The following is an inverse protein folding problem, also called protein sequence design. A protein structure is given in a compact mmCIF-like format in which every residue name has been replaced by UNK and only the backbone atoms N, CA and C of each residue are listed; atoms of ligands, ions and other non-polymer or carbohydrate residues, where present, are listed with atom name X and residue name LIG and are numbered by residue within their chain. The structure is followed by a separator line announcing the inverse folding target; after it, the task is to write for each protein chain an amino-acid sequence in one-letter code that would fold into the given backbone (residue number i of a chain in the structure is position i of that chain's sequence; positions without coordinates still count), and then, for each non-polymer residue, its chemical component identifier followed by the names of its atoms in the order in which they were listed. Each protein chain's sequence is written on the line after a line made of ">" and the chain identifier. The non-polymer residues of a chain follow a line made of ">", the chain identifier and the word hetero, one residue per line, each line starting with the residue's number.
data_IF_326974946309
#
_entry.id   IF_326974946309
#
_cell.length_a   1.000
_cell.length_b   1.000
_cell.length_c   1.000
_cell.angle_alpha   90.00
_cell.angle_beta   90.00
_cell.angle_gamma   90.00
#
_symmetry.space_group_name_H-M   'P 1'
#
loop_
_entity.id
_entity.type
_entity.pdbx_description
1 polymer ?
#
# COMPACT_ATOMS: atom_id res chain seq x y z
N UNK A 1 -13.47 8.95 -8.98
CA UNK A 1 -14.78 7.73 -8.95
C UNK A 1 -13.96 6.28 -8.82
N UNK A 2 -14.00 5.84 -8.03
CA UNK A 2 -13.35 4.26 -7.65
C UNK A 2 -13.86 3.27 -9.01
N UNK A 3 -13.46 2.39 -10.22
CA UNK A 3 -13.94 1.96 -10.77
C UNK A 3 -14.53 0.69 -10.35
N UNK A 4 -15.48 0.95 -10.22
CA UNK A 4 -16.72 -0.42 -9.44
C UNK A 4 -16.63 -1.26 -10.45
N UNK A 5 -16.63 -0.95 -11.50
CA UNK A 5 -16.62 -2.44 -12.32
C UNK A 5 -15.71 -3.22 -12.36
N UNK A 6 -14.16 -2.97 -11.72
CA UNK A 6 -13.03 -3.74 -12.04
C UNK A 6 -13.54 -4.43 -10.80
N UNK A 7 -13.76 -3.61 -9.59
CA UNK A 7 -14.00 -4.78 -8.10
C UNK A 7 -15.18 -6.05 -8.56
N UNK A 8 -16.38 -5.33 -8.96
CA UNK A 8 -17.16 -6.30 -9.47
C UNK A 8 -16.56 -7.59 -10.66
N UNK A 9 -15.95 -7.34 -11.11
CA UNK A 9 -15.10 -8.45 -12.37
C UNK A 9 -14.32 -9.46 -11.32
N UNK A 10 -13.65 -8.40 -10.44
CA UNK A 10 -12.44 -9.49 -9.40
C UNK A 10 -13.50 -10.35 -8.57
N UNK A 11 -14.67 -10.07 -7.51
CA UNK A 11 -15.23 -10.97 -7.26
C UNK A 11 -16.20 -11.56 -8.06
N UNK A 12 -16.65 -11.37 -9.27
CA UNK A 12 -16.84 -12.36 -10.04
C UNK A 12 -16.17 -13.33 -10.16
N UNK A 13 -15.16 -13.26 -10.81
CA UNK A 13 -14.18 -13.99 -10.71
C UNK A 13 -13.45 -15.47 -9.55
N UNK A 14 -13.26 -14.49 -8.36
CA UNK A 14 -13.62 -15.30 -7.33
C UNK A 14 -14.79 -16.06 -7.21
N UNK A 15 -15.82 -15.96 -7.35
CA UNK A 15 -17.09 -16.73 -7.13
C UNK A 15 -16.92 -17.35 -8.36
N UNK A 16 -16.15 -17.68 -9.51
CA UNK A 16 -16.20 -18.86 -10.15
C UNK A 16 -15.14 -19.49 -9.84
N UNK A 17 -13.96 -19.13 -9.38
CA UNK A 17 -13.21 -19.85 -8.67
C UNK A 17 -13.29 -20.34 -8.09
N UNK A 18 -14.43 -20.17 -6.85
CA UNK A 18 -15.40 -20.83 -5.84
C UNK A 18 -16.06 -22.19 -6.71
N UNK A 19 -17.02 -21.70 -7.69
CA UNK A 19 -17.77 -22.38 -8.34
C UNK A 19 -16.80 -23.68 -9.01
N UNK A 20 -15.45 -23.71 -9.42
CA UNK A 20 -14.61 -24.52 -9.85
C UNK A 20 -14.24 -25.43 -9.26
N UNK A 21 -13.75 -25.22 -8.08
CA UNK A 21 -13.53 -25.82 -6.62
C UNK A 21 -15.14 -26.86 -6.29
N UNK A 22 -15.90 -26.41 -6.33
CA UNK A 22 -17.35 -27.51 -5.99
C UNK A 22 -17.31 -28.15 -7.26
N UNK A 23 -17.13 -27.85 -8.52
CA UNK A 23 -17.34 -29.17 -9.89
C UNK A 23 -16.15 -29.92 -9.61
N UNK A 24 -15.03 -29.49 -8.71
CA UNK A 24 -13.63 -30.49 -8.57
C UNK A 24 -14.08 -31.29 -7.56
N UNK A 25 -14.57 -30.76 -6.64
CA UNK A 25 -14.94 -31.93 -5.74
C UNK A 25 -16.62 -32.85 -6.05
N UNK A 26 -17.37 -32.56 -7.31
CA UNK A 26 -18.15 -33.40 -8.07
C UNK A 26 -17.80 -34.42 -8.81
N UNK A 27 -16.58 -33.92 -9.20
CA UNK A 27 -15.78 -35.23 -9.96
C UNK A 27 -15.04 -36.15 -9.49
N UNK A 28 -14.27 -35.53 -8.81
CA UNK A 28 -13.02 -36.51 -7.94
C UNK A 28 -13.40 -37.23 -6.87
N UNK A 29 -14.69 -36.29 -6.14
CA UNK A 29 -14.96 -37.12 -4.94
C UNK A 29 -16.72 -37.49 -5.03
N UNK A 30 -16.89 -37.91 -6.17
CA UNK A 30 -18.47 -38.27 -7.12
C UNK A 30 -19.09 -39.44 -6.02
N UNK A 31 -18.47 -40.24 -5.26
CA UNK A 31 -18.82 -40.87 -4.22
C UNK A 31 -19.66 -40.18 -3.44
N UNK A 32 -19.00 -39.35 -2.65
CA UNK A 32 -19.98 -38.55 -1.73
C UNK A 32 -21.33 -37.84 -2.59
N UNK A 33 -20.97 -37.58 -3.58
CA UNK A 33 -22.47 -36.94 -4.20
C UNK A 33 -23.58 -38.44 -4.29
N UNK A 34 -22.77 -39.32 -4.95
CA UNK A 34 -23.92 -40.41 -5.16
C UNK A 34 -24.08 -40.87 -3.65
N UNK A 35 -23.59 -41.01 -2.40
CA UNK A 35 -23.72 -41.39 -1.20
C UNK A 35 -24.63 -40.41 -0.80
N UNK A 36 -24.86 -39.06 -0.98
CA UNK A 36 -26.30 -37.80 -0.65
C UNK A 36 -27.07 -38.35 -1.74
N UNK A 37 -27.12 -38.51 -2.79
CA UNK A 37 -28.47 -39.21 -3.97
C UNK A 37 -28.16 -37.42 -4.66
N UNK A 38 -27.43 -37.18 -4.99
CA UNK A 38 -27.05 -35.93 -5.50
C UNK A 38 -26.26 -36.16 -6.37
N UNK A 39 -26.23 -37.26 -7.53
CA UNK A 39 -25.59 -38.15 -8.61
C UNK A 39 -26.77 -38.33 -9.94
N UNK A 40 -27.20 -37.40 -11.12
CA UNK A 40 -27.60 -37.77 -11.85
C UNK A 40 -26.90 -37.99 -13.21
N UNK A 41 -27.04 -39.07 -14.00
CA UNK A 41 -26.07 -39.58 -15.18
C UNK A 41 -25.62 -38.16 -16.06
N UNK A 42 -27.16 -37.12 -16.48
CA UNK A 42 -27.20 -36.41 -17.52
C UNK A 42 -26.91 -35.93 -17.49
N UNK A 43 -26.65 -34.77 -15.73
CA UNK A 43 -26.21 -33.79 -15.33
C UNK A 43 -24.46 -33.67 -15.47
N UNK A 44 -23.57 -35.46 -14.84
CA UNK A 44 -22.28 -35.64 -15.07
C UNK A 44 -21.98 -35.96 -16.16
N UNK A 45 -22.81 -36.48 -17.61
CA UNK A 45 -22.38 -36.26 -18.87
C UNK A 45 -22.21 -34.79 -19.06
N UNK A 46 -22.97 -34.09 -18.89
CA UNK A 46 -22.58 -32.62 -19.22
C UNK A 46 -21.80 -31.58 -18.63
N UNK A 47 -21.46 -31.95 -17.29
CA UNK A 47 -20.47 -31.16 -16.68
C UNK A 47 -19.06 -31.75 -17.17
N UNK A 48 -19.11 -33.19 -17.44
CA UNK A 48 -17.80 -33.85 -17.66
C UNK A 48 -17.41 -33.36 -19.21
N UNK A 49 -18.17 -33.06 -19.82
CA UNK A 49 -18.35 -32.62 -21.51
C UNK A 49 -17.80 -31.07 -21.25
N UNK A 50 -18.11 -30.13 -21.04
CA UNK A 50 -17.97 -28.99 -20.74
C UNK A 50 -16.30 -29.12 -20.10
N UNK A 51 -16.33 -29.73 -19.37
CA UNK A 51 -14.69 -29.57 -18.51
C UNK A 51 -14.05 -30.53 -19.00
N UNK A 52 -14.34 -31.13 -19.59
CA UNK A 52 -12.72 -31.93 -20.67
C UNK A 52 -12.17 -31.11 -21.06
N UNK A 53 -12.40 -30.18 -22.36
CA UNK A 53 -11.32 -29.42 -23.00
C UNK A 53 -10.55 -28.33 -22.24
N UNK A 54 -10.64 -28.24 -21.16
CA UNK A 54 -9.81 -27.73 -20.52
C UNK A 54 -8.99 -28.51 -19.28
N UNK A 55 -8.77 -29.49 -19.37
CA UNK A 55 -8.10 -31.08 -18.61
C UNK A 55 -8.44 -31.14 -17.94
N UNK A 56 -9.73 -30.38 -17.32
CA UNK A 56 -9.79 -30.62 -16.26
C UNK A 56 -10.61 -31.97 -15.05
N UNK A 57 -10.77 -33.17 -15.81
CA UNK A 57 -11.37 -33.96 -16.10
C UNK A 57 -10.15 -35.23 -15.92
N UNK A 58 -8.35 -35.14 -16.31
CA UNK A 58 -8.00 -35.37 -16.62
C UNK A 58 -7.24 -35.90 -15.75
N UNK A 59 -6.94 -34.84 -14.78
CA UNK A 59 -5.87 -35.17 -13.23
C UNK A 59 -6.40 -34.08 -12.31
N UNK A 60 -6.69 -34.24 -11.10
CA UNK A 60 -6.89 -33.78 -9.95
C UNK A 60 -5.99 -32.81 -9.59
N UNK A 61 -4.59 -33.33 -9.31
CA UNK A 61 -3.74 -32.18 -9.78
C UNK A 61 -3.95 -30.49 -10.47
N UNK A 62 -4.43 -31.07 -11.80
CA UNK A 62 -4.50 -30.04 -13.18
C UNK A 62 -5.98 -29.05 -12.79
N UNK A 63 -7.12 -29.97 -12.51
CA UNK A 63 -7.94 -29.19 -11.94
C UNK A 63 -7.87 -28.50 -10.69
N UNK A 64 -7.20 -28.66 -9.70
CA UNK A 64 -6.85 -27.70 -8.92
C UNK A 64 -6.02 -26.59 -9.18
N UNK A 65 -5.23 -26.78 -9.75
CA UNK A 65 -4.19 -25.80 -10.54
C UNK A 65 -4.50 -24.98 -11.34
N UNK A 66 -6.08 -25.00 -11.92
CA UNK A 66 -6.56 -24.38 -12.58
C UNK A 66 -7.45 -23.31 -11.41
N UNK A 67 -8.56 -23.81 -10.87
CA UNK A 67 -8.54 -23.28 -9.32
C UNK A 67 -7.73 -22.15 -8.67
N UNK A 68 -6.38 -22.59 -8.40
CA UNK A 68 -5.42 -21.56 -8.12
C UNK A 68 -4.47 -20.62 -9.07
N UNK A 69 -4.88 -20.66 -10.16
CA UNK A 69 -5.06 -19.73 -11.11
C UNK A 69 -5.55 -19.12 -11.42
N UNK A 70 -6.94 -19.18 -11.68
CA UNK A 70 -8.26 -18.44 -11.20
C UNK A 70 -8.15 -17.25 -10.32
N UNK A 71 -8.00 -17.84 -8.87
CA UNK A 71 -8.00 -17.23 -7.95
C UNK A 71 -6.24 -16.43 -8.09
N UNK A 72 -5.79 -16.52 -8.40
CA UNK A 72 -4.59 -15.97 -8.40
C UNK A 72 -4.38 -14.85 -9.50
N UNK A 73 -5.05 -14.92 -10.25
CA UNK A 73 -5.69 -13.43 -11.32
C UNK A 73 -6.15 -12.61 -10.91
N UNK A 74 -7.33 -13.26 -9.73
CA UNK A 74 -8.28 -12.38 -8.85
C UNK A 74 -7.55 -11.50 -7.86
N UNK A 75 -5.93 -11.79 -8.09
CA UNK A 75 -5.55 -11.02 -7.20
C UNK A 75 -5.12 -9.93 -7.76
N UNK A 76 -4.55 -9.94 -9.29
CA UNK A 76 -4.07 -8.92 -10.06
C UNK A 76 -5.25 -7.97 -9.79
N UNK A 77 -6.40 -8.09 -10.62
CA UNK A 77 -7.25 -7.00 -10.95
C UNK A 77 -8.11 -6.16 -9.67
N UNK A 78 -8.03 -6.68 -8.37
CA UNK A 78 -8.47 -5.58 -7.26
C UNK A 78 -7.91 -4.44 -6.79
N UNK A 79 -8.81 -3.38 -7.56
CA UNK A 79 -8.65 -2.29 -6.22
C UNK A 79 -9.36 -2.41 -4.97
N UNK A 80 -9.19 -3.28 -3.86
CA UNK A 80 -9.05 -3.66 -2.71
C UNK A 80 -9.51 -2.49 -1.86
N UNK A 81 -10.17 -2.38 -1.32
CA UNK A 81 -10.72 -1.52 -0.37
C UNK A 81 -9.55 -0.70 0.02
N UNK A 82 -9.63 0.36 -0.03
CA UNK A 82 -8.28 0.66 0.69
C UNK A 82 -8.27 0.93 2.33
N UNK A 83 -7.54 0.10 2.34
CA UNK A 83 -7.33 -0.08 4.06
C UNK A 83 -6.01 0.05 4.26
N UNK A 84 -5.72 1.10 5.24
CA UNK A 84 -4.34 1.36 5.80
C UNK A 84 -4.00 0.16 6.87
N UNK A 85 -2.52 -0.08 7.19
CA UNK A 85 -2.15 -0.87 7.83
C UNK A 85 -2.19 -2.79 7.61
N UNK A 86 -2.38 -2.70 6.22
CA UNK A 86 -2.69 -4.22 5.72
C UNK A 86 -0.84 -5.30 5.97
N UNK A 87 -1.47 -6.03 6.44
CA UNK A 87 -0.15 -6.79 6.98
C UNK A 87 0.03 -7.55 5.81
N UNK A 88 1.52 -7.18 4.93
CA UNK A 88 2.22 -7.98 3.67
C UNK A 88 2.62 -9.23 3.83
N UNK A 89 2.99 -9.68 5.14
CA UNK A 89 3.61 -11.01 6.11
C UNK A 89 2.72 -11.94 6.06
N UNK A 90 1.59 -11.44 6.60
CA UNK A 90 0.61 -12.32 6.83
C UNK A 90 -0.55 -12.36 5.57
N UNK A 91 -0.44 -11.73 4.30
CA UNK A 91 -0.90 -11.82 3.42
C UNK A 91 -0.07 -13.02 2.48
N UNK A 92 0.93 -12.81 2.44
CA UNK A 92 2.02 -13.41 1.65
C UNK A 92 1.70 -15.14 2.42
N UNK A 93 1.81 -15.45 4.04
CA UNK A 93 1.89 -16.53 4.66
C UNK A 93 0.90 -17.28 4.32
N UNK A 94 -0.78 -16.35 4.38
CA UNK A 94 -1.82 -17.18 3.98
C UNK A 94 -2.06 -17.27 2.88
N UNK A 95 -1.34 -17.12 1.92
CA UNK A 95 -1.48 -17.26 0.23
C UNK A 95 -0.95 -18.73 -0.20
N UNK A 96 0.76 -18.55 1.00
CA UNK A 96 1.76 -19.30 0.81
C UNK A 96 1.62 -20.79 1.42
N UNK A 97 1.08 -20.46 2.52
CA UNK A 97 0.54 -21.87 3.26
C UNK A 97 -0.46 -22.18 2.50
N UNK A 98 -1.56 -21.54 2.28
CA UNK A 98 -2.92 -22.04 1.83
C UNK A 98 -2.75 -22.76 0.39
N UNK A 99 -1.77 -22.31 -0.49
CA UNK A 99 -1.52 -23.12 -1.68
C UNK A 99 -0.90 -24.13 -1.30
N UNK A 100 0.11 -24.25 -0.71
CA UNK A 100 1.26 -25.53 -0.24
C UNK A 100 -0.21 -26.54 -0.17
N UNK A 101 -0.93 -26.31 1.36
CA UNK A 101 -1.82 -27.43 1.82
C UNK A 101 -2.80 -27.52 0.56
N UNK A 102 -3.14 -26.37 0.10
CA UNK A 102 -4.10 -26.88 -1.24
C UNK A 102 -3.93 -28.12 -2.28
N UNK A 103 -2.91 -27.81 -3.20
CA UNK A 103 -2.23 -28.69 -3.88
C UNK A 103 -1.50 -30.16 -2.94
N UNK A 104 -0.95 -29.85 -1.82
CA UNK A 104 -0.65 -31.38 -1.37
C UNK A 104 -1.99 -31.78 -0.66
N UNK A 105 -2.85 -31.68 -0.24
CA UNK A 105 -4.25 -32.17 0.31
C UNK A 105 -4.71 -32.95 -0.70
N UNK A 106 -4.10 -33.41 -2.31
CA UNK A 106 -4.22 -34.25 -3.11
C UNK A 106 -3.46 -35.23 -2.58
N UNK A 107 -2.76 -35.73 -1.83
CA UNK A 107 -2.16 -37.06 -0.83
C UNK A 107 -3.41 -37.51 0.20
N UNK A 108 -4.42 -37.01 0.31
CA UNK A 108 -5.77 -37.39 0.82
C UNK A 108 -6.90 -38.21 -0.08
N UNK A 109 -7.08 -37.60 -1.61
CA UNK A 109 -7.88 -37.99 -1.88
C UNK A 109 -8.28 -39.57 -1.80
N UNK A 110 -7.23 -40.63 -2.01
CA UNK A 110 -7.56 -41.95 -2.27
C UNK A 110 -7.30 -42.75 -0.55
N UNK A 111 -7.46 -41.63 0.42
CA UNK A 111 -7.36 -41.83 1.93
C UNK A 111 -8.48 -41.71 2.75
N UNK A 112 -9.10 -40.63 2.60
CA UNK A 112 -10.47 -40.66 2.32
C UNK A 112 -10.96 -39.13 2.05
N UNK A 113 -12.12 -38.89 1.46
CA UNK A 113 -12.79 -38.25 0.35
C UNK A 113 -13.34 -37.01 1.37
N UNK A 114 -13.83 -37.40 2.37
CA UNK A 114 -14.69 -36.01 3.07
C UNK A 114 -12.92 -34.94 3.88
N UNK A 115 -11.88 -35.65 4.20
CA UNK A 115 -10.92 -35.03 4.83
C UNK A 115 -10.50 -34.30 3.46
N UNK A 116 -10.53 -35.09 2.38
CA UNK A 116 -9.86 -34.42 1.31
C UNK A 116 -10.57 -32.82 1.05
N UNK A 117 -12.17 -33.20 0.92
CA UNK A 117 -12.83 -31.78 0.80
C UNK A 117 -12.62 -31.02 1.54
N UNK A 118 -12.39 -31.20 3.10
CA UNK A 118 -12.48 -30.35 4.02
C UNK A 118 -11.27 -29.42 3.94
N UNK A 119 -10.05 -30.08 3.41
CA UNK A 119 -8.94 -29.49 3.87
C UNK A 119 -8.68 -28.76 2.44
N UNK A 120 -9.26 -29.15 1.10
CA UNK A 120 -9.24 -28.75 0.21
C UNK A 120 -9.88 -27.32 0.42
N UNK A 121 -11.04 -27.01 0.88
CA UNK A 121 -12.33 -25.73 1.39
C UNK A 121 -11.63 -24.83 2.15
N UNK A 122 -10.64 -25.56 3.02
CA UNK A 122 -10.14 -24.79 4.30
C UNK A 122 -9.11 -23.95 3.48
N UNK A 123 -8.32 -24.71 2.94
CA UNK A 123 -6.96 -24.04 1.78
C UNK A 123 -7.43 -22.90 1.00
N UNK A 124 -8.54 -23.30 0.32
CA UNK A 124 -9.01 -22.54 -0.63
C UNK A 124 -9.28 -21.19 -0.06
N UNK A 125 -10.13 -21.29 0.94
CA UNK A 125 -10.32 -20.16 2.12
C UNK A 125 -9.35 -19.31 1.81
N UNK A 126 -8.12 -19.59 2.72
CA UNK A 126 -6.70 -19.01 3.09
C UNK A 126 -6.14 -18.31 2.05
N UNK A 127 -6.00 -19.25 0.85
CA UNK A 127 -5.88 -18.68 -0.54
C UNK A 127 -6.33 -17.34 -0.84
N UNK A 128 -8.04 -17.56 -0.44
CA UNK A 128 -9.11 -16.44 -1.00
C UNK A 128 -8.99 -15.06 -0.15
N UNK A 129 -8.77 -15.51 1.06
CA UNK A 129 -8.62 -14.65 2.05
C UNK A 129 -7.20 -13.54 1.93
N UNK A 130 -6.16 -14.35 1.66
CA UNK A 130 -4.99 -13.77 1.50
C UNK A 130 -4.85 -13.34 0.25
N UNK A 131 -5.70 -13.70 -0.75
CA UNK A 131 -5.90 -12.96 -2.02
C UNK A 131 -6.32 -11.25 -1.92
N UNK A 132 -7.02 -11.21 -0.84
CA UNK A 132 -7.91 -10.29 -0.78
C UNK A 132 -6.79 -9.41 0.41
N UNK A 133 -6.25 -9.53 1.17
CA UNK A 133 -5.27 -9.00 1.44
C UNK A 133 -3.98 -8.11 0.78
N UNK A 134 -3.56 -9.39 0.20
CA UNK A 134 -2.52 -8.78 -0.43
C UNK A 134 -2.67 -7.64 -2.23
N UNK A 135 -4.47 -7.80 -2.01
CA UNK A 135 -4.84 -6.48 -3.22
C UNK A 135 -5.17 -5.56 -2.27
N UNK A 136 -5.49 -5.63 -1.08
CA UNK A 136 -5.78 -4.08 -0.35
C UNK A 136 -3.94 -3.61 -0.50
N UNK A 137 -3.14 -4.04 0.07
CA UNK A 137 -1.72 -3.95 0.12
C UNK A 137 -1.76 -3.17 -1.13
N UNK A 138 -1.50 -4.15 -2.06
CA UNK A 138 -1.53 -3.64 -3.22
C UNK A 138 -2.03 -1.92 -3.98
N UNK A 139 -3.50 -1.93 -3.77
CA UNK A 139 -4.32 -0.79 -3.95
C UNK A 139 -4.04 0.54 -3.10
N UNK A 140 -3.27 -0.17 -1.79
CA UNK A 140 -3.02 1.50 -0.87
C UNK A 140 -1.64 2.06 -1.18
N UNK A 141 -0.54 0.65 -2.00
CA UNK A 141 0.37 1.48 -2.09
C UNK A 141 0.82 2.05 -3.54
N UNK A 142 -0.28 1.60 -4.48
CA UNK A 142 -0.01 2.14 -5.94
C UNK A 142 -0.82 3.77 -6.05
N UNK A 143 -0.64 4.47 -4.88
CA UNK A 143 -1.33 5.65 -4.96
C UNK A 143 -0.15 6.30 -6.15
N UNK A 144 -0.43 5.99 -6.89
CA UNK A 144 0.48 7.16 -8.42
C UNK A 144 -1.23 8.38 -8.45
N UNK A 145 -2.08 7.59 -8.65
CA UNK A 145 -3.42 8.76 -9.07
C UNK A 145 -4.02 9.59 -7.69
N UNK A 146 -3.10 10.29 -6.52
CA UNK A 146 -3.69 10.82 -5.80
C UNK A 146 -3.18 12.16 -5.25
N UNK A 147 -3.52 12.95 -5.70
CA UNK A 147 -2.37 14.46 -5.55
C UNK A 147 -2.17 14.89 -4.59
N UNK A 148 -2.98 14.13 -3.35
CA UNK A 148 -2.39 14.99 -2.39
C UNK A 148 -2.37 13.68 -1.03
N UNK A 149 -1.35 13.09 -1.86
CA UNK A 149 0.17 11.81 -0.97
C UNK A 149 0.66 12.80 -1.14
N UNK A 150 2.02 12.02 0.47
CA UNK A 150 3.03 12.77 0.52
C UNK A 150 4.36 12.71 -0.88
N UNK A 151 4.09 11.87 -1.33
CA UNK A 151 4.59 12.08 -2.51
C UNK A 151 4.75 13.05 -3.94
N UNK A 152 3.46 12.96 -3.99
CA UNK A 152 2.54 13.74 -5.65
C UNK A 152 3.21 15.49 -4.76
N UNK A 153 2.57 15.85 -3.13
CA UNK A 153 3.10 16.69 -2.90
C UNK A 153 4.77 17.46 -3.20
N UNK A 154 5.03 16.50 -2.39
CA UNK A 154 6.69 16.83 -2.67
C UNK A 154 7.29 17.38 -4.25
N UNK A 155 8.13 18.37 -3.74
CA UNK A 155 8.74 18.29 -5.04
C UNK A 155 10.43 18.46 -4.53
N UNK A 156 11.09 18.90 -5.53
CA UNK A 156 13.05 18.70 -5.13
C UNK A 156 12.94 19.94 -4.81
N UNK A 157 13.73 20.43 -4.33
CA UNK A 157 13.49 21.69 -3.28
C UNK A 157 15.26 22.17 -3.25
N UNK A 158 15.74 23.30 -3.43
CA UNK A 158 17.43 23.69 -3.40
C UNK A 158 17.90 23.02 -2.41
N UNK A 159 19.16 21.96 -2.44
CA UNK A 159 19.66 21.71 -1.71
C UNK A 159 21.11 22.53 -1.75
N UNK A 160 21.29 23.52 -2.81
CA UNK A 160 22.65 24.48 -2.51
C UNK A 160 22.50 25.41 -1.54
N UNK A 161 23.74 25.58 -0.69
CA UNK A 161 23.61 27.26 -0.13
C UNK A 161 23.92 28.22 -0.93
N UNK A 162 23.37 28.73 -0.82
CA UNK A 162 23.53 30.34 -2.40
C UNK A 162 23.57 31.47 -0.50
N UNK A 163 24.97 32.24 -0.43
CA UNK A 163 25.50 32.60 0.27
C UNK A 163 25.79 34.35 -0.71
N UNK A 164 25.44 35.11 -0.29
CA UNK A 164 25.93 36.69 -0.66
C UNK A 164 25.72 37.40 0.51
N UNK A 165 26.25 38.82 0.37
CA UNK A 165 25.99 39.99 1.10
C UNK A 165 24.91 40.43 1.92
N UNK A 166 24.11 39.65 1.13
CA UNK A 166 22.74 40.28 1.84
C UNK A 166 21.79 39.14 2.34
N UNK A 167 22.38 38.21 1.13
CA UNK A 167 21.22 36.84 2.17
C UNK A 167 21.18 36.73 3.44
N UNK A 168 20.03 35.22 3.71
CA UNK A 168 19.61 34.62 4.41
C UNK A 168 19.32 33.13 4.44
N UNK A 169 20.15 32.14 4.96
CA UNK A 169 20.23 30.70 4.81
C UNK A 169 19.33 29.81 5.68
N UNK A 170 18.36 29.44 5.43
CA UNK A 170 17.82 28.53 6.72
C UNK A 170 17.76 27.10 6.08
N UNK A 171 18.26 26.29 6.59
CA UNK A 171 18.26 25.02 6.64
C UNK A 171 17.14 24.23 7.10
N UNK A 172 16.81 23.58 5.76
CA UNK A 172 15.73 22.60 6.23
C UNK A 172 15.69 20.81 5.40
N UNK A 173 14.56 20.10 6.05
CA UNK A 173 14.62 18.99 5.47
C UNK A 173 13.51 18.86 4.48
N UNK A 174 13.62 18.84 3.36
CA UNK A 174 12.31 18.24 2.79
C UNK A 174 12.06 16.78 2.22
N UNK A 175 10.88 16.28 1.90
CA UNK A 175 10.64 14.73 1.57
C UNK A 175 10.82 14.84 -0.24
N UNK A 176 11.24 14.03 -1.03
CA UNK A 176 11.29 13.85 -2.32
C UNK A 176 12.00 12.64 -2.49
N UNK A 177 11.30 11.63 -3.37
CA UNK A 177 11.07 10.31 -3.97
C UNK A 177 11.61 8.96 -2.65
N UNK A 178 11.22 9.08 -2.06
CA UNK A 178 10.64 8.13 -0.83
C UNK A 178 12.11 8.62 0.17
N UNK A 179 12.54 9.33 0.33
CA UNK A 179 13.69 10.02 0.55
C UNK A 179 13.53 11.28 1.47
N UNK A 180 14.18 11.62 2.67
CA UNK A 180 14.34 12.96 3.22
C UNK A 180 15.68 12.89 2.25
N UNK A 181 15.62 14.70 2.04
CA UNK A 181 16.93 15.22 1.80
C UNK A 181 16.93 16.59 2.39
N UNK A 182 18.27 16.87 2.98
CA UNK A 182 18.87 18.04 3.41
C UNK A 182 18.24 19.37 2.25
N UNK A 183 18.52 20.29 2.81
CA UNK A 183 17.80 21.54 1.78
C UNK A 183 18.35 22.82 2.61
N UNK A 184 18.17 23.94 1.74
CA UNK A 184 17.88 25.37 2.23
C UNK A 184 17.34 26.32 1.50
N UNK A 185 16.65 26.97 1.99
CA UNK A 185 15.83 28.08 1.89
C UNK A 185 16.20 29.57 1.94
N UNK A 186 17.49 29.70 0.48
CA UNK A 186 17.80 30.92 0.27
C UNK A 186 17.30 32.46 -0.26
N UNK A 187 17.01 33.38 0.97
CA UNK A 187 16.64 34.37 0.78
C UNK A 187 17.52 35.08 0.48
N UNK A 188 17.69 35.12 -0.81
CA UNK A 188 19.16 36.12 -1.86
C UNK A 188 18.69 37.24 -1.69
N UNK A 189 17.95 38.56 -1.92
CA UNK A 189 17.72 39.44 -1.38
C UNK A 189 16.28 40.22 -0.54
N UNK A 190 16.86 40.15 0.82
CA UNK A 190 15.61 40.59 2.28
C UNK A 190 15.28 41.76 2.07
N UNK A 191 15.51 42.81 1.02
CA UNK A 191 15.13 44.06 1.11
C UNK A 191 13.94 44.15 0.05
N UNK A 192 13.18 43.05 -0.42
CA UNK A 192 12.07 42.77 -1.34
C UNK A 192 11.22 42.91 -0.36
N UNK A 193 11.19 43.09 0.91
CA UNK A 193 10.36 43.11 2.02
C UNK A 193 10.29 41.50 2.61
N UNK A 194 10.38 41.28 3.90
CA UNK A 194 10.50 39.83 4.24
C UNK A 194 9.42 39.80 5.35
N UNK A 195 8.26 38.58 5.20
CA UNK A 195 7.14 38.85 6.07
C UNK A 195 7.09 37.67 6.51
N UNK A 196 6.95 37.27 7.81
CA UNK A 196 6.62 36.05 8.64
C UNK A 196 5.90 35.61 9.41
N UNK A 197 4.54 34.93 8.96
CA UNK A 197 3.21 34.67 9.39
C UNK A 197 2.80 33.77 10.39
N UNK A 198 1.84 33.97 11.07
CA UNK A 198 1.84 32.50 12.16
C UNK A 198 1.38 32.94 13.10
N UNK A 199 0.55 31.85 14.13
CA UNK A 199 -0.35 32.17 15.25
C UNK A 199 0.47 31.67 16.09
N UNK A 200 0.37 32.87 17.81
CA UNK A 200 1.62 32.37 19.06
C UNK A 200 1.76 30.84 19.07
N UNK A 201 3.07 30.59 19.32
CA UNK A 201 3.48 29.68 19.88
C UNK A 201 4.20 28.84 18.42
N UNK A 202 3.82 29.23 16.89
CA UNK A 202 3.76 27.69 15.93
C UNK A 202 5.80 28.00 15.54
N UNK A 203 6.70 28.68 16.68
CA UNK A 203 8.15 28.73 16.20
C UNK A 203 8.61 29.60 15.46
N UNK A 204 7.39 30.62 14.50
CA UNK A 204 9.10 31.47 14.40
C UNK A 204 10.44 32.24 14.25
N UNK A 205 10.18 32.49 15.69
CA UNK A 205 11.09 33.33 16.03
C UNK A 205 12.39 32.37 16.25
N UNK A 206 12.35 31.20 17.02
CA UNK A 206 13.68 30.62 16.64
C UNK A 206 13.97 29.51 14.79
N UNK A 207 12.59 28.99 14.13
CA UNK A 207 12.93 29.12 13.27
C UNK A 207 13.20 29.75 12.15
N UNK A 208 13.30 31.38 12.31
CA UNK A 208 12.83 32.26 10.89
C UNK A 208 13.77 33.67 11.83
N UNK A 209 13.51 33.97 12.46
CA UNK A 209 13.58 35.53 12.91
C UNK A 209 15.02 35.32 13.45
N UNK A 210 15.82 34.35 14.26
CA UNK A 210 17.10 34.39 15.26
C UNK A 210 17.79 34.01 13.95
N UNK A 211 17.43 33.11 13.02
CA UNK A 211 18.50 33.41 12.17
C UNK A 211 19.04 34.66 10.76
N UNK A 212 17.99 35.11 10.88
CA UNK A 212 18.01 36.49 10.21
C UNK A 212 18.93 37.36 11.28
N UNK A 213 18.45 37.30 12.55
CA UNK A 213 19.26 38.19 13.49
C UNK A 213 20.79 37.73 13.25
N UNK A 214 20.97 36.40 13.59
CA UNK A 214 22.40 36.07 13.63
C UNK A 214 22.75 36.27 12.13
N UNK A 215 22.81 36.34 11.25
CA UNK A 215 23.36 36.71 9.65
C UNK A 215 23.73 37.97 9.50
N UNK A 216 22.39 38.83 9.78
CA UNK A 216 22.64 39.71 9.78
C UNK A 216 23.54 40.86 10.05
N UNK A 217 23.79 40.28 11.89
CA UNK A 217 24.98 40.40 12.56
C UNK A 217 26.24 40.31 12.01
N UNK A 218 26.44 39.23 11.54
CA UNK A 218 27.45 38.33 11.01
C UNK A 218 27.93 39.34 9.50
N UNK A 219 27.09 39.97 9.03
CA UNK A 219 26.79 40.80 7.48
C UNK A 219 27.44 42.19 8.44
N UNK A 220 27.05 42.53 9.30
CA UNK A 220 27.68 44.09 9.86
C UNK A 220 26.18 44.52 9.74
N UNK A 221 25.38 44.37 9.24
CA UNK A 221 23.81 45.19 8.98
C UNK A 221 23.26 45.82 10.69
N UNK A 222 22.82 47.49 10.50
CA UNK A 222 22.49 47.85 11.16
C UNK A 222 20.92 47.29 11.77
N UNK A 223 20.32 47.04 13.00
CA UNK A 223 18.79 46.36 12.83
C UNK A 223 18.03 46.79 13.84
N UNK A 224 16.65 47.39 13.84
CA UNK A 224 15.79 47.68 14.81
C UNK A 224 14.62 46.71 14.97
N UNK A 225 15.07 46.35 16.34
CA UNK A 225 14.71 45.33 16.94
C UNK A 225 13.60 45.82 18.11
N UNK A 226 12.23 45.48 17.55
CA UNK A 226 11.37 45.69 18.47
C UNK A 226 10.94 44.29 19.44
N UNK A 227 10.74 44.43 20.59
CA UNK A 227 10.28 43.40 21.65
C UNK A 227 9.32 43.93 22.28
N UNK A 228 7.59 43.16 21.73
CA UNK A 228 7.03 43.71 22.52
C UNK A 228 6.50 43.52 24.06
N UNK A 229 6.91 42.55 24.40
CA UNK A 229 6.28 42.06 25.59
C UNK A 229 7.39 41.46 27.17
N UNK A 230 8.72 40.86 26.54
CA UNK A 230 9.85 40.54 26.88
C UNK A 230 11.20 40.44 26.20
N UNK A 231 12.61 40.73 26.28
CA UNK A 231 13.38 41.15 25.60
C UNK A 231 14.46 39.81 24.68
N UNK A 232 13.08 38.93 24.27
CA UNK A 232 13.96 37.77 23.77
C UNK A 232 14.77 37.91 22.46
N UNK A 233 14.22 38.62 21.42
CA UNK A 233 15.33 38.63 19.95
C UNK A 233 16.26 39.51 20.53
N UNK A 234 16.32 40.84 21.43
CA UNK A 234 17.27 41.28 22.25
C UNK A 234 18.44 41.27 22.59
N UNK A 235 18.15 40.10 23.17
CA UNK A 235 19.51 38.96 23.66
C UNK A 235 19.68 38.44 22.98
N UNK A 236 19.22 37.76 22.35
CA UNK A 236 19.93 36.61 21.34
C UNK A 236 20.62 37.84 20.29
N UNK A 237 20.15 39.08 19.73
CA UNK A 237 21.28 39.93 19.45
C UNK A 237 22.63 40.14 19.91
N UNK A 238 21.94 41.11 21.15
CA UNK A 238 23.37 41.15 21.92
C UNK A 238 24.35 40.33 22.42
N UNK A 239 23.56 39.08 22.40
CA UNK A 239 24.66 37.91 22.98
C UNK A 239 25.53 37.37 21.76
N UNK A 240 24.98 37.39 20.50
CA UNK A 240 25.28 37.28 19.06
C UNK A 240 25.98 38.05 18.82
N UNK A 241 26.16 39.35 19.00
CA UNK A 241 27.14 40.69 18.54
C UNK A 241 28.40 40.39 19.31
N UNK A 242 28.24 40.36 20.62
CA UNK A 242 29.49 40.07 21.68
C UNK A 242 30.21 38.53 21.36
N UNK A 243 29.96 37.44 20.75
CA UNK A 243 30.90 36.71 20.15
C UNK A 243 31.36 36.59 19.05
#
# INVERSE_FOLDING_TARGET
>A
MANTDLDKMVDFIRNISFLFLLVHFYIWCNELFVSFGLFHPIADKLIRAFFSPIGFCENPLLSKLIVAIMVAISCIGSNGKKKPNVNLTLALSLLGSGFVIFLGSIVLLPITLWGYAIVSLFSFFLIYYGAILLSQYISYNQNIDDPFNDENESFMQNQKYMENEYSVNLRTKFYYKKKYHDGWINVINPFRATTVLGTPGSGKSFAVINEFIRQHIEKGFTMYIYDFKFPDLTEIAYNHFLV
#
